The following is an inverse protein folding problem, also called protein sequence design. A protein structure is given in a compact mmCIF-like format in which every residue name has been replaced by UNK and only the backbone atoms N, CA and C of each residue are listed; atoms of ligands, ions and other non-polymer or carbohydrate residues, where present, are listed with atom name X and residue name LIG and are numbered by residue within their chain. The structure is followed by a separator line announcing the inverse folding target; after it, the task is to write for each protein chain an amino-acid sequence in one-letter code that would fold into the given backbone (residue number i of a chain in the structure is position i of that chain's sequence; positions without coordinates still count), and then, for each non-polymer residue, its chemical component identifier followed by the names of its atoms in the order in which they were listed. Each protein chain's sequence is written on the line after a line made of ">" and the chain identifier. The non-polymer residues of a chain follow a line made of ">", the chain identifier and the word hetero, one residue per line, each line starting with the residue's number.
data_IF_804125713143
#
_entry.id   IF_804125713143
#
_cell.length_a   1.000
_cell.length_b   1.000
_cell.length_c   1.000
_cell.angle_alpha   90.00
_cell.angle_beta   90.00
_cell.angle_gamma   90.00
#
_symmetry.space_group_name_H-M   'P 1'
#
loop_
_entity.id
_entity.type
_entity.pdbx_description
1 polymer ?
#
# COMPACT_ATOMS: atom_id res chain seq x y z
N UNK A 1 8.91 18.46 2.39
CA UNK A 1 10.89 17.75 3.06
C UNK A 1 11.27 18.66 1.64
N UNK A 2 12.44 18.57 2.04
CA UNK A 2 13.59 18.83 1.38
C UNK A 2 14.70 17.87 1.03
N UNK A 3 15.33 17.33 0.11
CA UNK A 3 16.36 16.67 -0.05
C UNK A 3 17.19 17.00 -1.34
N UNK A 4 18.47 16.28 -0.66
CA UNK A 4 19.59 16.69 -1.92
C UNK A 4 19.77 14.95 -2.57
N UNK A 5 20.04 14.96 -3.64
CA UNK A 5 20.18 14.01 -4.37
C UNK A 5 21.37 14.35 -5.35
N UNK A 6 22.26 13.41 -5.94
CA UNK A 6 23.55 13.05 -6.22
C UNK A 6 22.75 12.71 -8.08
N UNK A 7 23.03 13.32 -8.84
CA UNK A 7 22.61 13.43 -10.50
C UNK A 7 24.07 13.78 -11.35
N UNK A 8 23.92 12.70 -12.52
CA UNK A 8 25.41 13.64 -13.02
C UNK A 8 24.89 14.35 -13.59
N UNK A 9 25.91 15.42 -14.31
CA UNK A 9 25.59 16.84 -14.90
C UNK A 9 24.61 16.69 -16.11
N UNK A 10 25.45 16.05 -17.40
CA UNK A 10 24.63 15.56 -18.16
C UNK A 10 22.90 15.47 -17.96
N UNK A 11 22.44 14.82 -16.93
CA UNK A 11 21.31 14.42 -16.80
C UNK A 11 20.44 15.66 -16.52
N UNK A 12 21.24 16.70 -15.17
CA UNK A 12 20.55 17.64 -14.91
C UNK A 12 20.53 18.43 -16.01
N UNK A 13 21.49 19.02 -17.28
CA UNK A 13 20.86 19.77 -17.74
C UNK A 13 19.99 19.19 -18.78
N UNK A 14 19.66 17.83 -19.39
CA UNK A 14 18.41 17.41 -19.85
C UNK A 14 16.86 17.77 -19.20
N UNK A 15 17.51 17.62 -17.75
CA UNK A 15 16.40 17.48 -17.39
C UNK A 15 15.55 19.27 -17.25
N UNK A 16 16.77 19.91 -17.22
CA UNK A 16 16.27 21.53 -16.92
C UNK A 16 16.08 22.37 -18.15
N UNK A 17 16.45 21.48 -19.97
CA UNK A 17 15.69 21.45 -20.89
C UNK A 17 14.19 21.61 -20.93
N UNK A 18 13.86 20.17 -20.91
CA UNK A 18 12.55 19.44 -20.27
C UNK A 18 11.58 20.64 -19.79
N UNK A 19 12.31 20.78 -18.39
CA UNK A 19 11.13 21.78 -17.83
C UNK A 19 11.09 22.91 -18.14
N UNK A 20 12.21 23.45 -18.87
CA UNK A 20 11.87 24.60 -19.44
C UNK A 20 11.17 24.63 -20.41
N UNK A 21 11.03 23.53 -21.19
CA UNK A 21 9.98 23.60 -22.67
C UNK A 21 9.12 23.29 -21.95
N UNK A 22 8.30 22.79 -21.01
CA UNK A 22 7.39 22.22 -20.71
C UNK A 22 6.61 23.25 -19.62
N UNK A 23 7.10 24.53 -19.12
CA UNK A 23 6.68 25.67 -18.39
C UNK A 23 7.05 24.99 -16.63
N UNK A 24 7.63 23.84 -16.28
CA UNK A 24 7.38 23.25 -14.85
C UNK A 24 8.85 23.66 -14.76
N UNK A 25 9.13 22.30 -13.16
CA UNK A 25 10.13 22.77 -12.51
C UNK A 25 11.20 21.95 -12.78
N UNK A 26 12.15 21.30 -12.26
CA UNK A 26 13.32 20.36 -12.52
C UNK A 26 12.11 19.64 -11.31
N UNK A 27 11.90 20.16 -9.98
CA UNK A 27 11.36 19.25 -8.70
C UNK A 27 10.69 18.55 -9.01
N UNK A 28 9.31 19.32 -10.13
CA UNK A 28 8.19 18.68 -10.79
C UNK A 28 8.74 17.29 -11.57
N UNK A 29 9.95 17.03 -11.95
CA UNK A 29 10.06 16.06 -13.16
C UNK A 29 10.00 15.35 -11.91
N UNK A 30 10.89 15.83 -11.31
CA UNK A 30 11.79 14.72 -10.14
C UNK A 30 10.30 13.83 -9.05
N UNK A 31 9.66 14.44 -8.85
CA UNK A 31 8.82 14.34 -8.15
C UNK A 31 7.42 13.43 -9.14
N UNK A 32 7.58 13.20 -10.04
CA UNK A 32 6.51 12.35 -11.20
C UNK A 32 7.38 10.88 -11.37
N UNK A 33 8.54 10.97 -11.81
CA UNK A 33 9.69 9.82 -12.26
C UNK A 33 9.49 9.28 -10.69
N UNK A 34 9.98 9.74 -9.36
CA UNK A 34 9.68 8.86 -8.30
C UNK A 34 8.29 8.31 -7.86
N UNK A 35 7.18 9.14 -8.25
CA UNK A 35 6.13 8.49 -8.15
C UNK A 35 5.81 7.09 -9.16
N UNK A 36 6.24 7.25 -10.50
CA UNK A 36 6.42 6.22 -11.19
C UNK A 36 6.92 5.03 -10.55
N UNK A 37 8.28 5.22 -10.50
CA UNK A 37 8.76 4.03 -9.96
C UNK A 37 8.20 3.28 -8.63
N UNK A 38 7.80 4.45 -7.67
CA UNK A 38 7.12 3.70 -6.31
C UNK A 38 5.89 2.96 -7.02
N UNK A 39 5.00 3.46 -7.81
CA UNK A 39 3.75 2.25 -8.71
C UNK A 39 4.03 1.51 -9.36
N UNK A 40 5.03 1.63 -10.29
CA UNK A 40 5.56 0.30 -10.82
C UNK A 40 6.47 -0.97 -9.72
N UNK A 41 6.79 -0.44 -8.61
CA UNK A 41 7.28 -1.10 -7.65
C UNK A 41 6.43 -2.00 -6.75
N UNK A 42 4.87 -1.03 -6.57
CA UNK A 42 3.87 -1.45 -5.92
C UNK A 42 3.46 -2.60 -7.08
N UNK A 43 2.98 -2.30 -8.10
CA UNK A 43 2.70 -3.62 -8.67
C UNK A 43 3.05 -4.62 -8.91
N UNK A 44 4.12 -4.99 -8.89
CA UNK A 44 5.40 -5.74 -9.08
C UNK A 44 4.85 -6.70 -8.07
N UNK A 45 4.92 -6.19 -6.74
CA UNK A 45 4.62 -7.27 -5.41
C UNK A 45 3.47 -7.82 -5.61
N UNK A 46 2.39 -7.98 -6.21
CA UNK A 46 1.16 -8.45 -6.65
C UNK A 46 -0.19 -7.90 -6.13
N UNK A 47 -1.05 -8.24 -6.04
CA UNK A 47 -1.94 -7.79 -5.04
C UNK A 47 -1.47 -8.56 -3.95
N UNK A 48 -2.04 -7.79 -2.53
CA UNK A 48 -2.35 -8.08 -1.39
C UNK A 48 -2.62 -9.25 -1.15
N UNK A 49 -1.86 -10.66 -0.90
CA UNK A 49 -2.75 -11.64 -0.71
C UNK A 49 -2.90 -12.33 0.95
N UNK A 50 -4.36 -11.83 1.24
CA UNK A 50 -4.67 -12.21 2.75
C UNK A 50 -3.92 -13.70 2.80
N UNK A 51 -3.01 -13.84 4.14
CA UNK A 51 -2.88 -15.26 4.42
C UNK A 51 -4.14 -15.61 4.91
N UNK A 52 -4.16 -17.29 4.20
CA UNK A 52 -5.41 -17.90 4.40
C UNK A 52 -5.30 -18.59 6.48
N UNK A 53 -6.49 -17.83 6.62
CA UNK A 53 -6.99 -17.50 7.97
C UNK A 53 -8.20 -18.48 8.41
N UNK A 54 -8.59 -19.19 6.82
CA UNK A 54 -9.46 -20.87 7.23
C UNK A 54 -9.18 -21.54 8.44
N UNK A 55 -9.92 -21.98 8.99
CA UNK A 55 -9.84 -23.19 9.72
C UNK A 55 -10.31 -24.29 9.31
N UNK A 56 -10.02 -25.80 9.24
CA UNK A 56 -10.39 -26.82 8.69
C UNK A 56 -11.67 -27.54 9.44
N UNK A 57 -12.33 -26.34 9.92
CA UNK A 57 -14.02 -27.22 10.28
C UNK A 57 -15.01 -27.11 8.69
N UNK A 58 -16.27 -27.50 9.70
CA UNK A 58 -17.31 -27.28 8.74
C UNK A 58 -18.21 -26.48 9.00
N UNK A 59 -17.25 -25.10 9.01
CA UNK A 59 -17.98 -23.83 9.27
C UNK A 59 -18.42 -23.78 11.12
N UNK A 60 -19.71 -22.73 10.86
CA UNK A 60 -19.96 -22.38 12.61
C UNK A 60 -20.62 -23.54 13.35
N UNK A 61 -20.00 -23.76 14.65
CA UNK A 61 -20.35 -24.66 15.51
C UNK A 61 -21.74 -24.43 16.13
N UNK A 62 -22.10 -25.09 16.64
CA UNK A 62 -24.06 -25.71 16.36
C UNK A 62 -24.59 -24.33 17.40
N UNK A 63 -23.93 -24.10 18.44
CA UNK A 63 -24.02 -22.80 19.06
C UNK A 63 -23.81 -21.47 18.52
N UNK A 64 -23.48 -21.23 17.25
CA UNK A 64 -22.86 -20.11 16.86
C UNK A 64 -23.74 -20.04 15.33
N UNK A 65 -24.18 -21.05 15.67
CA UNK A 65 -25.05 -21.11 13.99
C UNK A 65 -26.14 -20.46 14.37
N UNK A 66 -27.11 -20.73 15.13
CA UNK A 66 -28.27 -20.03 15.34
C UNK A 66 -28.06 -18.17 15.97
N UNK A 67 -26.92 -18.02 16.48
CA UNK A 67 -26.20 -17.07 17.42
C UNK A 67 -26.84 -15.92 16.58
N UNK A 68 -27.52 -14.50 17.05
CA UNK A 68 -27.07 -13.26 16.46
C UNK A 68 -25.58 -12.27 16.88
N UNK A 69 -25.65 -11.19 16.13
CA UNK A 69 -24.61 -10.98 16.01
C UNK A 69 -23.83 -10.39 17.48
N UNK A 70 -24.34 -10.16 18.40
CA UNK A 70 -24.08 -10.03 20.08
C UNK A 70 -23.00 -11.09 20.50
N UNK A 71 -24.08 -12.04 20.68
CA UNK A 71 -23.93 -13.52 20.99
C UNK A 71 -22.76 -14.20 19.90
N UNK A 72 -21.91 -13.69 19.20
CA UNK A 72 -21.60 -14.03 17.97
C UNK A 72 -19.99 -13.42 18.21
N UNK A 73 -20.27 -12.05 19.18
CA UNK A 73 -19.48 -10.82 19.61
C UNK A 73 -18.34 -11.20 20.60
N UNK A 74 -19.50 -11.95 21.71
CA UNK A 74 -19.10 -12.19 23.22
C UNK A 74 -18.40 -13.93 23.20
N UNK A 75 -19.03 -14.79 22.14
CA UNK A 75 -17.95 -15.84 22.31
C UNK A 75 -16.66 -15.38 21.46
N UNK A 76 -16.64 -14.78 20.55
CA UNK A 76 -14.84 -14.38 19.91
C UNK A 76 -14.25 -14.19 20.77
N UNK A 77 -14.41 -13.16 22.08
CA UNK A 77 -13.68 -12.45 22.69
C UNK A 77 -13.93 -13.29 24.25
N UNK A 78 -14.76 -14.20 24.82
CA UNK A 78 -14.58 -15.02 25.34
C UNK A 78 -13.22 -15.23 26.02
N UNK A 79 -12.93 -15.37 27.40
CA UNK A 79 -11.23 -15.61 28.03
C UNK A 79 -10.56 -14.94 27.48
N UNK A 80 -10.65 -13.93 26.50
CA UNK A 80 -9.22 -12.75 26.41
C UNK A 80 -9.62 -11.54 26.86
N UNK A 81 -10.19 -11.21 27.64
CA UNK A 81 -10.72 -9.59 28.73
C UNK A 81 -11.22 -9.05 27.57
N UNK A 82 -12.41 -8.84 27.79
CA UNK A 82 -13.66 -7.95 27.14
C UNK A 82 -12.95 -6.28 27.23
#
# INVERSE_FOLDING_TARGET
>A
MKTTVEISDALLEETKKIAAREDVTVRTLIEQGLRQVIAQRKQKRGPFRLRDASFDGQGLGAEARAAGWERLRELAYEGRGG
#
